data_IF_587857691088
#
_entry.id   IF_587857691088
#
_cell.length_a   1.000
_cell.length_b   1.000
_cell.length_c   1.000
_cell.angle_alpha   90.00
_cell.angle_beta   90.00
_cell.angle_gamma   90.00
#
_symmetry.space_group_name_H-M   'P 1'
#
loop_
_entity.id
_entity.type
_entity.pdbx_description
1 polymer ?
#
# COMPACT_ATOMS: atom_id res chain seq x y z
N UNK A 1 10.86 -7.37 -12.72
CA UNK A 1 10.47 -6.65 -12.98
C UNK A 1 10.14 -5.37 -11.85
N UNK A 2 10.73 -4.66 -11.12
CA UNK A 2 10.29 -3.61 -10.34
C UNK A 2 8.68 -2.66 -10.74
N UNK A 3 8.26 -2.38 -10.22
CA UNK A 3 6.95 -1.43 -10.37
C UNK A 3 6.98 0.08 -9.57
N UNK A 4 7.03 0.88 -9.97
CA UNK A 4 7.59 2.43 -9.71
C UNK A 4 5.87 3.20 -9.43
N UNK A 5 5.92 3.88 -8.59
CA UNK A 5 5.11 4.88 -8.95
C UNK A 5 5.63 6.41 -8.89
N UNK A 6 5.30 7.20 -9.87
CA UNK A 6 6.12 8.05 -10.25
C UNK A 6 4.58 9.06 -10.17
N UNK A 7 5.68 10.41 -9.54
CA UNK A 7 4.83 11.68 -9.03
C UNK A 7 5.26 12.64 -9.52
N UNK A 8 4.89 13.85 -10.66
CA UNK A 8 5.26 14.63 -11.20
C UNK A 8 4.76 15.71 -10.16
N UNK A 9 5.56 16.99 -9.61
CA UNK A 9 5.23 17.95 -9.41
C UNK A 9 5.77 19.21 -9.94
N UNK A 10 4.56 20.02 -10.40
CA UNK A 10 5.35 21.81 -10.82
C UNK A 10 4.58 22.65 -9.90
N UNK A 11 5.54 23.54 -9.93
CA UNK A 11 4.91 24.66 -8.85
C UNK A 11 5.39 25.98 -10.34
N UNK A 12 4.19 26.96 -9.89
CA UNK A 12 4.23 27.79 -11.06
C UNK A 12 3.52 29.28 -10.60
N UNK A 13 3.84 30.30 -10.39
CA UNK A 13 3.66 31.56 -10.01
C UNK A 13 3.42 32.37 -11.61
N UNK A 14 2.46 33.63 -11.64
CA UNK A 14 2.40 34.35 -12.43
C UNK A 14 1.94 36.01 -11.67
N UNK A 15 2.50 36.81 -12.37
CA UNK A 15 2.65 38.26 -11.79
C UNK A 15 1.69 39.01 -13.09
N UNK A 16 0.79 39.60 -12.67
CA UNK A 16 -0.19 40.51 -13.57
C UNK A 16 -0.28 41.72 -12.59
N UNK A 17 -0.35 43.19 -13.73
CA UNK A 17 -0.52 44.50 -13.52
C UNK A 17 -1.85 45.26 -13.73
N UNK A 18 -2.59 44.85 -12.93
CA UNK A 18 -3.96 45.74 -13.27
C UNK A 18 -4.22 46.94 -12.74
N UNK A 19 -4.75 48.00 -13.21
CA UNK A 19 -5.51 48.95 -13.28
C UNK A 19 -6.86 49.23 -11.96
N UNK A 20 -6.58 49.16 -10.98
CA UNK A 20 -7.84 48.89 -9.83
C UNK A 20 -7.53 50.47 -8.80
N UNK A 21 -8.86 50.35 -8.26
CA UNK A 21 -9.43 51.97 -7.60
C UNK A 21 -8.50 51.63 -6.24
N UNK A 22 -8.32 50.49 -5.53
CA UNK A 22 -8.23 49.77 -4.35
C UNK A 22 -7.58 48.51 -4.71
N UNK A 23 -6.87 47.58 -3.48
CA UNK A 23 -6.28 46.21 -3.51
C UNK A 23 -7.38 45.28 -3.38
N UNK A 24 -8.41 45.72 -2.76
CA UNK A 24 -9.70 44.93 -2.72
C UNK A 24 -10.57 45.01 -4.45
N UNK A 25 -10.42 45.42 -5.23
CA UNK A 25 -11.10 45.76 -6.19
C UNK A 25 -10.06 45.03 -8.00
N UNK A 26 -8.52 45.03 -6.99
CA UNK A 26 -7.31 44.60 -7.88
C UNK A 26 -7.79 43.00 -7.70
N UNK A 27 -8.39 42.32 -6.73
CA UNK A 27 -8.26 41.04 -6.29
C UNK A 27 -9.71 40.51 -6.54
N UNK A 28 -10.85 41.11 -6.73
CA UNK A 28 -11.88 41.17 -7.50
C UNK A 28 -11.76 40.48 -9.17
N UNK A 29 -11.07 41.72 -9.60
CA UNK A 29 -10.74 41.85 -10.77
C UNK A 29 -10.05 40.96 -11.44
N UNK A 30 -9.06 40.24 -10.42
CA UNK A 30 -7.87 39.39 -11.16
C UNK A 30 -8.71 38.06 -10.65
N UNK A 31 -9.55 37.66 -9.55
CA UNK A 31 -10.34 36.74 -9.49
C UNK A 31 -11.31 36.52 -10.84
N UNK A 32 -11.94 37.57 -11.19
CA UNK A 32 -12.63 37.78 -12.07
C UNK A 32 -11.91 37.46 -13.34
N UNK A 33 -11.14 37.42 -13.84
CA UNK A 33 -10.23 37.14 -15.43
C UNK A 33 -9.76 36.07 -14.88
N UNK A 34 -9.33 35.42 -14.21
CA UNK A 34 -8.93 33.82 -13.51
C UNK A 34 -10.24 32.89 -14.21
N UNK A 35 -11.04 33.52 -13.53
CA UNK A 35 -12.80 32.69 -13.89
C UNK A 35 -13.24 32.53 -15.20
N UNK A 36 -12.92 33.76 -15.81
CA UNK A 36 -13.84 34.48 -17.15
C UNK A 36 -13.10 34.55 -18.27
N UNK A 37 -11.61 34.23 -18.22
CA UNK A 37 -10.59 34.67 -19.30
C UNK A 37 -9.26 33.35 -19.37
N UNK A 38 -9.07 33.23 -20.25
CA UNK A 38 -7.39 32.69 -20.60
C UNK A 38 -6.14 33.56 -19.69
N UNK A 39 -6.49 35.10 -19.49
CA UNK A 39 -5.41 35.54 -19.39
C UNK A 39 -4.37 35.15 -18.33
N UNK A 40 -5.35 34.57 -17.61
CA UNK A 40 -4.42 33.82 -16.04
C UNK A 40 -4.15 32.29 -15.94
N UNK A 41 -4.52 31.72 -17.26
CA UNK A 41 -3.70 30.48 -16.95
C UNK A 41 -2.58 30.07 -16.93
N UNK A 42 -2.30 29.03 -16.71
CA UNK A 42 -1.07 28.88 -16.05
C UNK A 42 -0.64 27.65 -17.35
N UNK A 43 1.09 27.89 -18.08
CA UNK A 43 1.31 27.05 -19.32
C UNK A 43 3.03 26.42 -19.09
N UNK A 44 3.21 26.09 -19.61
CA UNK A 44 4.58 25.10 -19.04
C UNK A 44 5.49 26.03 -19.15
N UNK A 45 5.59 27.38 -20.04
CA UNK A 45 6.52 28.30 -19.96
C UNK A 45 6.08 29.13 -18.32
N UNK A 46 5.14 29.15 -17.67
CA UNK A 46 4.79 29.87 -16.51
C UNK A 46 5.70 28.87 -15.18
N UNK A 47 6.19 27.54 -16.12
CA UNK A 47 6.53 26.89 -14.56
C UNK A 47 8.11 27.33 -13.77
N UNK A 48 8.17 27.37 -13.14
CA UNK A 48 9.48 28.24 -12.61
C UNK A 48 10.29 27.04 -11.82
N UNK A 49 9.66 25.60 -10.81
CA UNK A 49 10.25 24.15 -10.72
C UNK A 49 9.69 23.21 -10.79
N UNK A 50 10.51 22.06 -11.43
CA UNK A 50 9.84 20.71 -11.72
C UNK A 50 10.39 19.46 -10.55
N UNK A 51 9.54 19.05 -9.67
CA UNK A 51 10.15 18.12 -9.15
C UNK A 51 9.59 16.38 -9.34
N UNK A 52 10.50 15.66 -9.83
CA UNK A 52 10.22 13.79 -10.14
C UNK A 52 10.67 13.33 -9.10
N UNK A 53 9.28 12.46 -8.53
CA UNK A 53 9.50 11.46 -7.68
C UNK A 53 9.32 10.05 -7.86
N UNK A 54 10.18 9.26 -7.70
CA UNK A 54 9.69 7.93 -7.96
C UNK A 54 10.22 7.04 -6.77
N UNK A 55 9.18 6.47 -6.57
CA UNK A 55 8.87 5.73 -5.45
C UNK A 55 9.16 4.15 -5.80
N UNK A 56 9.91 3.06 -5.35
CA UNK A 56 9.35 1.59 -5.58
C UNK A 56 8.20 1.16 -5.30
N UNK A 57 7.06 0.35 -5.51
CA UNK A 57 5.90 -0.12 -5.09
C UNK A 57 6.09 -1.47 -4.70
N UNK A 58 6.02 -2.25 -3.58
CA UNK A 58 6.31 -3.26 -2.62
C UNK A 58 5.34 -4.14 -3.99
N UNK A 59 5.62 -5.48 -4.64
CA UNK A 59 5.64 -6.30 -5.44
C UNK A 59 4.69 -6.85 -4.54
N UNK A 60 3.28 -6.98 -4.10
CA UNK A 60 2.32 -7.86 -3.90
C UNK A 60 2.32 -9.34 -3.75
N UNK A 61 2.75 -9.25 -5.11
CA UNK A 61 3.10 -10.88 -5.38
C UNK A 61 4.33 -11.33 -4.62
N UNK A 62 5.12 -10.70 -4.37
CA UNK A 62 6.56 -10.99 -3.43
C UNK A 62 5.99 -11.09 -2.23
N UNK A 63 5.75 -10.54 -1.75
CA UNK A 63 4.96 -10.60 0.12
C UNK A 63 3.86 -11.77 -0.30
N UNK A 64 3.27 -11.92 -0.87
CA UNK A 64 2.27 -13.05 -0.77
C UNK A 64 3.28 -14.44 -1.17
N UNK A 65 3.83 -14.11 -1.72
CA UNK A 65 4.96 -15.91 -1.78
C UNK A 65 5.54 -16.42 -0.34
N UNK A 66 6.02 -14.95 -0.29
CA UNK A 66 6.65 -15.38 1.46
C UNK A 66 5.29 -15.70 2.17
N UNK A 67 4.69 -15.18 2.47
CA UNK A 67 3.59 -15.49 3.33
C UNK A 67 2.90 -16.81 3.07
N UNK A 68 2.87 -17.18 1.95
CA UNK A 68 2.31 -18.64 1.41
C UNK A 68 3.28 -19.56 1.61
N UNK A 69 4.51 -19.47 1.44
CA UNK A 69 5.75 -20.33 2.19
C UNK A 69 5.81 -20.35 3.75
N UNK A 70 5.80 -19.55 4.94
CA UNK A 70 5.13 -19.50 5.75
C UNK A 70 4.57 -20.38 6.49
N UNK A 71 3.04 -20.46 5.82
CA UNK A 71 1.67 -20.69 5.41
C UNK A 71 2.08 -22.20 5.54
N UNK A 72 3.13 -22.59 4.74
CA UNK A 72 3.37 -23.81 4.18
C UNK A 72 3.59 -24.80 5.18
N UNK A 73 4.94 -24.21 6.06
CA UNK A 73 6.46 -24.45 6.73
C UNK A 73 4.93 -24.76 8.22
N UNK A 74 3.93 -23.73 8.52
CA UNK A 74 3.40 -23.65 9.74
C UNK A 74 2.32 -25.08 9.80
N UNK A 75 1.70 -25.00 8.72
CA UNK A 75 0.92 -26.74 8.30
C UNK A 75 1.71 -27.51 8.21
N UNK A 76 2.71 -27.83 8.04
CA UNK A 76 3.61 -28.96 7.86
C UNK A 76 4.02 -29.14 9.01
N UNK A 77 4.53 -28.49 10.15
CA UNK A 77 4.91 -28.33 11.61
C UNK A 77 3.79 -29.13 11.89
N UNK A 78 1.95 -28.64 12.29
CA UNK A 78 1.05 -28.84 12.78
C UNK A 78 0.63 -30.38 12.34
N UNK A 79 1.14 -30.82 11.36
CA UNK A 79 0.94 -32.08 10.76
C UNK A 79 1.64 -33.12 11.31
N UNK A 80 2.72 -33.04 11.65
CA UNK A 80 4.07 -33.65 12.40
C UNK A 80 3.18 -33.54 13.77
N UNK A 81 3.02 -32.88 14.62
CA UNK A 81 2.55 -32.40 15.70
C UNK A 81 1.66 -33.47 16.04
N UNK A 82 0.34 -33.43 15.24
CA UNK A 82 -0.94 -34.24 15.14
C UNK A 82 -0.26 -35.64 14.78
N UNK A 83 0.50 -36.17 14.40
CA UNK A 83 0.69 -37.68 14.33
C UNK A 83 1.64 -37.94 15.14
N UNK A 84 2.28 -36.94 16.17
CA UNK A 84 3.53 -37.88 17.59
C UNK A 84 1.71 -38.06 18.14
N UNK A 85 1.07 -36.79 18.13
CA UNK A 85 -0.33 -37.05 19.25
C UNK A 85 -1.09 -38.55 18.67
N UNK A 86 -1.36 -38.90 17.60
CA UNK A 86 -2.20 -39.56 17.24
C UNK A 86 -1.27 -41.14 17.80
N UNK A 87 -0.31 -40.84 17.43
CA UNK A 87 0.83 -42.33 17.52
C UNK A 87 0.78 -42.24 19.34
N UNK A 88 0.72 -41.61 20.35
CA UNK A 88 0.67 -41.66 21.16
C UNK A 88 -0.73 -41.90 22.29
N UNK A 89 -1.76 -41.85 21.36
CA UNK A 89 -3.24 -42.16 21.81
C UNK A 89 -3.28 -43.71 21.11
N UNK A 90 -2.58 -44.13 20.27
CA UNK A 90 -2.63 -45.39 19.97
C UNK A 90 -1.85 -46.81 21.19
N UNK A 91 -1.00 -45.90 21.35
CA UNK A 91 -0.25 -46.71 22.39
C UNK A 91 -0.83 -46.82 23.84
N UNK A 92 -1.83 -45.86 24.05
CA UNK A 92 -2.14 -45.89 24.97
C UNK A 92 -3.45 -46.62 25.07
N UNK A 93 -4.30 -46.81 24.36
CA UNK A 93 -5.84 -47.44 23.46
C UNK A 93 -5.15 -49.03 23.74
N UNK A 94 -4.10 -49.35 23.08
CA UNK A 94 -3.41 -50.74 23.07
C UNK A 94 -3.14 -51.58 24.18
N UNK A 95 -2.47 -50.29 25.71
CA UNK A 95 -1.96 -50.50 26.71
C UNK A 95 -3.62 -51.16 27.45
N UNK A 96 -4.17 -50.05 27.39
CA UNK A 96 -5.77 -50.42 27.79
C UNK A 96 -6.29 -51.45 27.48
N UNK A 97 -6.24 -51.88 26.62
CA UNK A 97 -7.12 -52.99 26.01
C UNK A 97 -6.54 -54.43 26.75
N UNK A 98 -4.69 -54.45 26.38
CA UNK A 98 -4.23 -55.13 27.50
C UNK A 98 -4.41 -55.45 28.42
N UNK A 99 -4.50 -54.59 29.70
CA UNK A 99 -4.99 -54.56 30.52
C UNK A 99 -6.23 -54.95 30.84
N UNK A 100 -7.28 -54.51 30.09
CA UNK A 100 -8.58 -55.38 30.09
C UNK A 100 -8.78 -56.86 30.04
N UNK A 101 -8.13 -57.51 29.01
CA UNK A 101 -7.89 -58.79 29.07
C UNK A 101 -7.49 -59.04 29.97
N UNK A 102 -6.11 -58.76 30.96
CA UNK A 102 -5.50 -59.39 31.65
C UNK A 102 -6.57 -59.33 33.05
N UNK A 103 -7.45 -58.56 33.28
CA UNK A 103 -8.40 -58.36 34.49
C UNK A 103 -10.03 -59.53 34.31
N UNK A 104 -9.64 -60.04 33.03
CA UNK A 104 -11.18 -60.57 32.65
C UNK A 104 -11.05 -61.80 32.81
#
# INVERSE_FOLDING_TARGET
>A
MKNYEVTLMATSYKTVTLPAESEKDAEKLAGYLYFSTDMLDFDNDDIDEVAIEANETEDANEHLCELISDLQTAIHEARLSVDDVQRALDEVLEYAREKQVALS
#
